data_IF_757691722116
#
_entry.id   IF_757691722116
#
_cell.length_a   1.000
_cell.length_b   1.000
_cell.length_c   1.000
_cell.angle_alpha   90.00
_cell.angle_beta   90.00
_cell.angle_gamma   90.00
#
_symmetry.space_group_name_H-M   'P 1'
#
loop_
_entity.id
_entity.type
_entity.pdbx_description
1 polymer ?
#
# COMPACT_ATOMS: atom_id res chain seq x y z
N UNK A 1 22.78 -40.91 2.82
CA UNK A 1 21.57 -41.87 2.77
C UNK A 1 21.42 -41.97 4.81
N UNK A 2 20.62 -40.65 5.15
CA UNK A 2 20.15 -41.07 6.27
C UNK A 2 18.50 -40.23 6.24
N UNK A 3 17.26 -40.79 6.44
CA UNK A 3 15.63 -40.82 6.12
C UNK A 3 15.68 -39.82 7.26
N UNK A 4 15.19 -38.57 6.99
CA UNK A 4 14.29 -37.99 8.00
C UNK A 4 12.52 -38.07 7.83
N UNK A 5 12.02 -38.29 9.02
CA UNK A 5 11.00 -38.91 8.77
C UNK A 5 9.52 -38.18 9.38
N UNK A 6 8.39 -38.25 8.42
CA UNK A 6 7.94 -37.60 7.62
C UNK A 6 6.49 -37.14 9.52
N UNK A 7 6.43 -36.50 9.83
CA UNK A 7 5.38 -36.08 10.82
C UNK A 7 4.19 -35.49 10.99
N UNK A 8 2.90 -35.48 10.80
CA UNK A 8 1.44 -34.44 10.80
C UNK A 8 1.48 -33.72 11.44
N UNK A 9 1.11 -32.69 10.69
CA UNK A 9 0.57 -31.36 11.71
C UNK A 9 -0.12 -31.68 12.32
N UNK A 10 -0.14 -30.82 13.77
CA UNK A 10 -1.34 -31.26 14.90
C UNK A 10 -2.48 -30.43 14.47
N UNK A 11 -3.73 -31.43 14.71
CA UNK A 11 -4.63 -30.80 14.46
C UNK A 11 -5.31 -29.67 15.53
N UNK A 12 -5.87 -28.32 14.66
CA UNK A 12 -6.33 -27.48 15.62
C UNK A 12 -7.86 -27.42 16.22
N UNK A 13 -7.70 -28.17 16.87
CA UNK A 13 -9.36 -28.56 17.67
C UNK A 13 -10.59 -26.91 17.54
N UNK A 14 -11.48 -27.22 16.99
CA UNK A 14 -12.50 -26.35 16.68
C UNK A 14 -13.28 -26.50 18.29
N UNK A 15 -13.22 -25.16 18.97
CA UNK A 15 -14.30 -24.72 20.01
C UNK A 15 -15.54 -24.83 19.65
N UNK A 16 -16.86 -25.05 20.75
CA UNK A 16 -17.96 -25.14 20.57
C UNK A 16 -18.47 -23.71 19.95
N UNK A 17 -19.25 -23.35 19.09
CA UNK A 17 -20.36 -22.65 19.09
C UNK A 17 -21.37 -21.77 19.79
N UNK A 18 -21.37 -20.61 20.39
CA UNK A 18 -22.57 -20.61 21.48
C UNK A 18 -24.06 -20.26 20.95
N UNK A 19 -24.66 -21.14 21.51
CA UNK A 19 -26.13 -20.79 21.05
C UNK A 19 -26.84 -19.26 20.94
N UNK A 20 -28.01 -19.57 19.56
CA UNK A 20 -28.39 -18.22 19.21
C UNK A 20 -29.27 -17.27 20.19
N UNK A 21 -29.53 -15.94 20.48
CA UNK A 21 -30.36 -15.50 21.58
C UNK A 21 -31.76 -15.34 20.82
N UNK A 22 -32.40 -15.08 21.26
CA UNK A 22 -34.09 -14.91 20.62
C UNK A 22 -34.67 -13.75 20.50
N UNK A 23 -35.12 -14.03 18.98
CA UNK A 23 -35.83 -12.97 18.23
C UNK A 23 -37.39 -12.03 19.47
N UNK A 24 -36.93 -10.96 19.22
CA UNK A 24 -37.77 -9.94 19.80
C UNK A 24 -38.88 -10.04 18.88
N UNK A 25 -40.20 -9.81 19.34
CA UNK A 25 -41.34 -9.66 17.88
C UNK A 25 -41.50 -8.32 18.09
N UNK A 26 -41.51 -7.65 17.19
CA UNK A 26 -41.87 -5.99 16.37
C UNK A 26 -43.02 -5.88 16.72
N UNK A 27 -43.67 -4.65 17.72
CA UNK A 27 -45.01 -4.06 17.47
C UNK A 27 -45.19 -3.57 16.04
N UNK A 28 -46.34 -3.98 15.28
CA UNK A 28 -46.86 -3.11 14.52
C UNK A 28 -47.91 -1.80 15.11
N UNK A 29 -47.13 -0.63 14.32
CA UNK A 29 -48.06 0.89 13.97
C UNK A 29 -49.06 0.78 13.23
N UNK A 30 -50.14 1.19 13.25
CA UNK A 30 -51.13 1.38 12.25
C UNK A 30 -50.90 2.78 11.80
N UNK A 31 -51.08 2.58 10.40
CA UNK A 31 -50.97 3.89 9.67
C UNK A 31 -52.90 4.23 9.56
N UNK A 32 -52.68 5.52 9.64
CA UNK A 32 -53.84 6.02 9.41
C UNK A 32 -53.57 7.00 7.90
N UNK A 33 -55.17 6.81 6.78
CA UNK A 33 -54.85 7.12 5.99
C UNK A 33 -55.28 8.61 6.07
N UNK A 34 -54.45 9.61 5.28
CA UNK A 34 -55.25 10.80 5.28
C UNK A 34 -55.63 11.00 3.60
N UNK A 35 -56.99 11.18 3.12
CA UNK A 35 -57.26 11.52 1.80
C UNK A 35 -56.33 12.34 1.75
N UNK A 36 -55.72 12.23 -0.16
CA UNK A 36 -55.44 13.51 -0.82
C UNK A 36 -56.86 14.01 -1.66
N UNK A 37 -57.13 15.08 -1.47
CA UNK A 37 -57.70 15.96 -3.05
C UNK A 37 -56.75 15.36 -3.94
N UNK A 38 -57.15 14.94 -5.55
CA UNK A 38 -56.55 14.99 -6.48
C UNK A 38 -56.41 16.18 -7.22
N UNK A 39 -55.55 17.46 -7.49
CA UNK A 39 -55.62 18.28 -8.41
C UNK A 39 -55.06 17.95 -10.00
N UNK A 40 -55.81 18.45 -10.82
CA UNK A 40 -55.16 18.20 -12.47
C UNK A 40 -53.61 18.31 -12.83
N UNK A 41 -53.25 17.88 -13.53
CA UNK A 41 -51.87 17.94 -14.01
C UNK A 41 -51.58 18.96 -14.78
N UNK A 42 -50.94 20.09 -14.28
CA UNK A 42 -50.23 20.76 -14.90
C UNK A 42 -48.78 20.07 -15.83
N UNK A 43 -48.60 20.35 -17.46
CA UNK A 43 -47.83 19.84 -18.34
C UNK A 43 -46.42 20.09 -17.91
N UNK A 44 -45.52 20.05 -16.80
CA UNK A 44 -44.19 20.18 -16.95
C UNK A 44 -43.78 19.31 -17.35
N UNK A 45 -42.70 19.65 -18.03
CA UNK A 45 -41.89 18.68 -19.09
C UNK A 45 -41.20 18.42 -17.75
N UNK A 46 -40.57 16.98 -17.54
CA UNK A 46 -39.32 16.71 -16.89
C UNK A 46 -38.37 16.78 -17.46
N UNK A 47 -37.41 18.00 -16.88
CA UNK A 47 -36.10 17.87 -17.34
C UNK A 47 -35.31 17.08 -16.69
N UNK A 48 -35.39 15.65 -17.30
CA UNK A 48 -34.42 14.91 -16.53
C UNK A 48 -33.26 15.44 -16.25
N UNK A 49 -32.57 15.86 -15.18
CA UNK A 49 -31.43 15.77 -14.16
C UNK A 49 -30.53 15.27 -14.79
N UNK A 50 -29.84 14.40 -15.60
CA UNK A 50 -28.93 13.47 -15.74
C UNK A 50 -27.93 13.75 -14.57
N UNK A 51 -28.01 13.09 -13.40
CA UNK A 51 -27.36 13.00 -12.95
C UNK A 51 -26.01 12.54 -13.00
N UNK A 52 -24.85 13.33 -13.02
CA UNK A 52 -23.45 13.53 -13.84
C UNK A 52 -22.97 12.04 -13.15
N UNK A 53 -22.43 11.30 -13.99
CA UNK A 53 -21.90 9.78 -13.74
C UNK A 53 -20.65 10.09 -12.42
N UNK A 54 -20.94 8.90 -12.30
CA UNK A 54 -19.94 8.56 -10.64
C UNK A 54 -18.32 8.75 -11.13
N UNK A 55 -17.42 9.42 -10.21
CA UNK A 55 -15.89 9.52 -10.38
C UNK A 55 -16.04 7.97 -10.99
N UNK A 56 -15.05 7.65 -11.42
CA UNK A 56 -13.90 6.79 -11.78
C UNK A 56 -12.59 6.73 -11.98
N UNK A 57 -11.86 5.92 -11.89
CA UNK A 57 -10.24 6.09 -12.23
C UNK A 57 -10.13 5.44 -13.59
N UNK A 58 -8.51 6.05 -13.75
CA UNK A 58 -8.07 5.49 -15.19
C UNK A 58 -7.27 4.46 -15.37
N UNK A 59 -7.34 3.31 -15.49
CA UNK A 59 -6.65 2.43 -15.72
C UNK A 59 -5.18 2.62 -16.25
N UNK A 60 -4.22 2.59 -16.60
CA UNK A 60 -2.92 2.74 -17.62
C UNK A 60 -2.81 1.50 -18.21
N UNK A 61 -2.59 1.40 -19.81
CA UNK A 61 -2.55 0.16 -20.57
C UNK A 61 -1.07 0.01 -20.02
N UNK A 62 -0.59 -0.64 -19.86
CA UNK A 62 1.14 -1.14 -19.30
C UNK A 62 1.65 -2.13 -20.61
N UNK A 63 2.77 -1.51 -20.99
CA UNK A 63 3.85 -3.16 -21.85
C UNK A 63 5.04 -2.95 -21.29
N UNK A 64 5.92 -3.78 -21.86
CA UNK A 64 7.22 -4.28 -21.12
C UNK A 64 7.57 -5.27 -20.37
N UNK A 65 8.46 -4.87 -19.31
CA UNK A 65 8.88 -5.34 -18.04
C UNK A 65 7.77 -5.25 -17.17
N UNK A 66 6.66 -5.64 -16.41
CA UNK A 66 5.65 -5.07 -15.62
C UNK A 66 5.79 -6.20 -14.37
N UNK A 67 6.70 -7.35 -14.31
CA UNK A 67 6.96 -8.42 -13.31
C UNK A 67 7.89 -7.27 -12.07
N UNK A 68 6.58 -6.59 -11.10
CA UNK A 68 7.02 -6.05 -10.01
C UNK A 68 6.14 -6.17 -9.07
N UNK A 69 6.37 -6.05 -8.09
CA UNK A 69 6.22 -6.30 -6.39
C UNK A 69 6.60 -5.47 -5.53
N UNK A 70 5.73 -4.72 -4.58
CA UNK A 70 5.48 -3.24 -3.96
C UNK A 70 6.46 -2.01 -4.97
N UNK A 71 5.83 -1.70 -6.12
CA UNK A 71 6.42 -0.67 -6.50
C UNK A 71 6.26 0.92 -5.87
N UNK A 72 7.46 1.53 -5.98
CA UNK A 72 7.28 2.77 -5.33
C UNK A 72 7.55 3.79 -6.65
N UNK A 73 6.27 4.59 -6.98
CA UNK A 73 6.72 5.05 -8.47
C UNK A 73 6.71 7.06 -8.01
N UNK A 74 7.89 6.73 -9.24
CA UNK A 74 8.16 8.49 -9.25
C UNK A 74 7.30 8.67 -10.55
N UNK A 75 6.89 9.80 -10.62
CA UNK A 75 6.01 10.53 -11.80
C UNK A 75 7.11 11.37 -11.80
N UNK A 76 7.99 11.49 -13.13
CA UNK A 76 8.45 12.13 -13.61
C UNK A 76 7.28 14.19 -13.85
N UNK A 77 7.78 14.68 -14.15
CA UNK A 77 7.38 15.91 -14.95
C UNK A 77 7.45 16.10 -16.70
N UNK A 78 6.60 16.84 -17.07
CA UNK A 78 5.97 16.63 -18.80
C UNK A 78 7.71 15.97 -19.19
N UNK A 79 7.60 15.34 -19.90
CA UNK A 79 8.94 14.74 -20.61
C UNK A 79 9.69 14.41 -19.69
N UNK A 80 9.69 14.58 -18.73
CA UNK A 80 10.73 13.84 -18.13
C UNK A 80 10.35 12.16 -17.96
N UNK A 81 11.12 11.21 -17.46
CA UNK A 81 10.62 10.01 -17.33
C UNK A 81 10.30 9.61 -16.01
N UNK A 82 9.80 8.23 -16.00
CA UNK A 82 8.89 8.09 -14.72
C UNK A 82 9.63 6.53 -14.35
N UNK A 83 9.71 6.49 -12.73
CA UNK A 83 10.72 5.41 -12.39
C UNK A 83 9.57 4.31 -11.59
N UNK A 84 10.28 3.10 -11.38
CA UNK A 84 9.42 1.96 -10.20
C UNK A 84 10.20 1.52 -9.68
N UNK A 85 10.64 1.81 -9.11
CA UNK A 85 11.21 0.78 -7.62
C UNK A 85 10.81 -0.60 -6.78
N UNK A 86 11.43 -1.47 -7.07
CA UNK A 86 10.65 -3.08 -6.50
C UNK A 86 11.74 -3.38 -5.56
N UNK A 87 10.55 -4.67 -4.84
CA UNK A 87 11.02 -4.91 -4.14
C UNK A 87 11.63 -5.97 -5.11
N UNK A 88 13.28 -6.70 -4.73
CA UNK A 88 14.22 -7.27 -5.17
C UNK A 88 13.87 -9.26 -5.18
N UNK A 89 14.72 -9.57 -6.47
CA UNK A 89 14.80 -10.83 -6.55
C UNK A 89 16.43 -11.15 -6.77
N UNK A 90 16.43 -11.52 -5.63
CA UNK A 90 17.98 -12.68 -5.45
C UNK A 90 18.74 -13.89 -6.96
N UNK A 91 17.47 -13.66 -8.11
CA UNK A 91 17.75 -13.94 -9.23
C UNK A 91 18.31 -12.92 -10.09
N UNK A 92 18.03 -11.82 -9.66
CA UNK A 92 18.45 -10.61 -10.42
C UNK A 92 19.00 -9.96 -9.25
N UNK A 93 20.42 -9.16 -9.47
CA UNK A 93 20.99 -7.78 -9.01
C UNK A 93 21.48 -8.45 -7.49
N UNK A 94 21.50 -9.34 -7.28
CA UNK A 94 21.79 -10.34 -5.78
C UNK A 94 20.37 -9.85 -4.58
N UNK A 95 18.92 -9.66 -5.13
CA UNK A 95 18.13 -9.04 -4.16
C UNK A 95 18.27 -8.21 -3.96
N UNK A 96 18.85 -6.96 -4.43
CA UNK A 96 18.50 -5.35 -4.21
C UNK A 96 17.27 -4.77 -5.08
N UNK A 97 16.84 -3.88 -4.75
CA UNK A 97 15.82 -3.76 -4.86
C UNK A 97 15.49 -2.92 -7.10
N UNK A 98 15.06 -3.57 -7.51
CA UNK A 98 14.79 -3.21 -8.91
C UNK A 98 14.67 -2.06 -9.45
N UNK A 99 15.22 -1.35 -10.72
CA UNK A 99 14.63 -0.04 -11.26
C UNK A 99 13.84 -0.35 -12.72
N UNK A 100 12.84 0.49 -12.41
CA UNK A 100 11.51 0.43 -13.88
C UNK A 100 11.68 1.74 -14.26
N UNK A 101 11.89 1.91 -15.80
CA UNK A 101 12.13 3.66 -16.24
C UNK A 101 10.73 3.11 -17.36
N UNK A 102 10.17 4.22 -17.28
CA UNK A 102 9.38 4.48 -18.57
C UNK A 102 9.55 6.00 -18.92
N UNK A 103 9.38 5.92 -20.72
CA UNK A 103 9.70 7.59 -21.13
C UNK A 103 8.41 8.00 -21.99
N UNK A 104 7.53 7.20 -21.60
CA UNK A 104 6.11 7.34 -22.06
C UNK A 104 5.21 8.18 -21.29
N UNK A 105 5.00 8.04 -20.23
CA UNK A 105 4.22 8.45 -19.52
C UNK A 105 3.47 7.73 -18.83
N UNK A 106 4.37 6.23 -18.69
CA UNK A 106 4.30 5.73 -17.65
C UNK A 106 3.52 4.11 -18.36
N UNK A 107 3.69 4.19 -19.28
CA UNK A 107 2.88 2.96 -20.35
C UNK A 107 4.15 1.96 -21.04
N UNK A 108 5.23 2.37 -21.11
CA UNK A 108 6.10 1.16 -21.14
C UNK A 108 7.05 0.99 -20.47
N UNK A 109 7.65 0.19 -19.76
CA UNK A 109 8.36 0.07 -19.21
C UNK A 109 9.36 -1.22 -19.18
N UNK A 110 10.96 -0.19 -18.91
CA UNK A 110 11.80 -1.30 -18.95
C UNK A 110 13.15 -1.27 -18.05
N UNK A 111 13.22 -2.58 -17.41
CA UNK A 111 14.03 -2.80 -16.52
C UNK A 111 15.69 -1.84 -16.85
N UNK A 112 16.12 -0.94 -16.16
CA UNK A 112 17.75 -0.53 -16.21
C UNK A 112 18.22 -0.80 -15.45
N UNK A 113 18.19 -1.75 -14.35
CA UNK A 113 18.53 -2.23 -13.44
C UNK A 113 18.42 -2.05 -11.89
N UNK A 114 19.52 -2.22 -10.63
CA UNK A 114 19.32 -2.28 -9.55
C UNK A 114 19.85 -1.06 -8.62
N UNK A 115 19.50 -1.04 -7.63
CA UNK A 115 19.54 -0.02 -6.39
C UNK A 115 21.56 -0.26 -6.62
N UNK A 116 22.02 -1.37 -6.05
CA UNK A 116 23.14 -1.64 -6.25
C UNK A 116 23.61 -2.68 -6.69
N UNK A 117 24.77 -2.81 -7.09
CA UNK A 117 25.70 -3.93 -7.20
C UNK A 117 26.17 -4.56 -6.35
N UNK A 118 26.73 -5.94 -6.40
CA UNK A 118 27.28 -6.85 -5.30
C UNK A 118 28.33 -6.08 -4.27
N UNK A 119 28.96 -5.37 -5.12
CA UNK A 119 30.73 -4.71 -4.56
C UNK A 119 29.73 -3.26 -3.57
N UNK A 120 28.85 -2.80 -3.98
CA UNK A 120 28.24 -1.49 -3.05
C UNK A 120 27.03 -2.02 -2.28
N UNK A 121 26.66 -3.23 -2.08
CA UNK A 121 25.23 -3.82 -1.27
C UNK A 121 25.49 -3.38 0.55
N UNK A 122 24.75 -2.56 1.06
CA UNK A 122 24.77 -2.83 2.22
C UNK A 122 25.40 -4.09 3.00
N UNK A 123 26.72 -3.95 3.51
CA UNK A 123 27.28 -5.75 4.35
C UNK A 123 26.53 -5.38 5.49
N UNK A 124 26.32 -4.45 6.13
CA UNK A 124 25.89 -4.48 7.66
C UNK A 124 24.11 -4.67 8.03
N UNK A 125 23.36 -5.12 6.88
CA UNK A 125 22.34 -5.91 7.02
C UNK A 125 22.45 -7.31 7.06
N UNK A 126 23.34 -7.90 6.93
CA UNK A 126 23.53 -9.32 6.76
C UNK A 126 23.44 -9.93 8.38
N UNK A 127 24.61 -8.96 9.21
CA UNK A 127 24.68 -8.85 10.52
C UNK A 127 23.46 -8.78 11.04
N UNK A 128 22.63 -7.41 10.65
CA UNK A 128 21.21 -6.98 11.30
C UNK A 128 20.23 -8.43 11.66
N UNK A 129 20.16 -8.94 10.02
CA UNK A 129 19.24 -9.64 9.40
C UNK A 129 20.03 -10.99 8.36
N UNK A 130 20.09 -11.75 9.85
CA UNK A 130 20.91 -12.94 9.02
C UNK A 130 19.58 -13.84 8.28
N UNK A 131 20.52 -14.01 7.13
CA UNK A 131 19.34 -15.11 6.29
C UNK A 131 18.97 -14.22 4.92
N UNK A 132 18.75 -12.93 5.30
CA UNK A 132 18.12 -11.78 3.98
C UNK A 132 18.73 -12.85 2.86
N UNK A 133 17.60 -12.60 1.77
CA UNK A 133 18.00 -12.25 0.55
C UNK A 133 17.96 -11.51 -0.39
N UNK A 134 16.50 -10.88 0.01
CA UNK A 134 16.01 -9.96 -1.13
C UNK A 134 15.55 -9.18 -0.20
N UNK A 135 15.48 -7.37 -0.95
CA UNK A 135 15.38 -6.29 -0.08
C UNK A 135 14.40 -5.78 -0.50
N UNK A 136 13.15 -5.78 0.46
CA UNK A 136 11.89 -5.28 0.18
C UNK A 136 10.89 -3.96 0.28
N UNK A 137 9.53 -3.77 -0.22
CA UNK A 137 8.93 -2.52 -0.40
C UNK A 137 10.06 -1.65 -0.02
N UNK A 138 10.77 -1.15 -1.35
CA UNK A 138 10.97 0.65 -1.04
C UNK A 138 10.55 1.59 -1.06
N UNK A 139 10.87 2.70 -0.93
CA UNK A 139 9.97 3.76 -1.01
C UNK A 139 10.77 4.84 -1.42
N UNK A 140 10.39 5.53 -2.53
CA UNK A 140 11.64 7.02 -2.63
C UNK A 140 10.99 7.88 -2.82
N UNK A 141 11.71 9.21 -2.40
CA UNK A 141 10.90 10.48 -2.31
C UNK A 141 12.43 11.02 -2.39
N UNK A 142 12.31 12.21 -2.56
CA UNK A 142 12.61 13.46 -3.39
C UNK A 142 12.95 14.99 -1.77
N UNK A 143 14.23 15.65 -1.39
CA UNK A 143 13.92 16.52 -0.78
C UNK A 143 15.30 17.95 -1.07
N UNK A 144 15.05 18.69 -1.53
CA UNK A 144 16.15 19.97 -1.52
C UNK A 144 17.59 18.65 -2.78
N UNK A 145 16.95 17.96 -3.89
CA UNK A 145 17.63 17.79 -5.01
C UNK A 145 18.55 16.34 -4.51
N UNK A 146 18.33 15.61 -3.48
CA UNK A 146 18.22 14.31 -2.89
C UNK A 146 17.38 13.89 -3.07
N UNK A 147 17.72 12.33 -3.64
CA UNK A 147 16.78 11.45 -3.50
C UNK A 147 17.27 10.21 -2.54
N UNK A 148 15.60 10.11 -1.69
CA UNK A 148 16.01 9.31 -0.59
C UNK A 148 14.99 8.12 -0.83
N UNK A 149 16.21 6.64 -0.85
CA UNK A 149 15.27 5.38 -0.83
C UNK A 149 15.53 4.31 0.22
N UNK A 150 14.33 4.35 1.06
CA UNK A 150 14.38 3.37 2.06
C UNK A 150 13.69 1.93 1.68
N UNK A 151 14.79 1.16 2.27
CA UNK A 151 14.29 -0.33 1.62
C UNK A 151 14.04 -1.16 3.04
N UNK A 152 13.39 -2.29 2.96
CA UNK A 152 13.32 -3.32 4.19
C UNK A 152 14.01 -4.72 4.12
N UNK A 153 14.63 -4.98 4.99
CA UNK A 153 15.32 -6.37 5.09
C UNK A 153 14.71 -7.31 5.86
N UNK A 154 14.25 -7.88 5.88
CA UNK A 154 13.72 -9.36 6.68
C UNK A 154 13.98 -10.50 5.97
N UNK A 155 13.06 -11.67 6.73
CA UNK A 155 12.61 -13.05 6.59
C UNK A 155 11.13 -12.96 6.64
N UNK A 156 10.61 -13.69 5.86
CA UNK A 156 9.37 -14.59 6.10
C UNK A 156 8.84 -15.07 7.37
N UNK A 157 7.77 -14.73 8.73
CA UNK A 157 7.27 -14.49 9.43
C UNK A 157 8.41 -14.32 10.73
N UNK A 158 9.16 -13.42 10.54
CA UNK A 158 9.84 -12.69 11.53
C UNK A 158 9.90 -11.10 11.37
N UNK A 159 9.67 -11.14 12.59
CA UNK A 159 9.93 -9.20 12.91
C UNK A 159 11.57 -9.27 13.01
N UNK A 160 12.28 -9.75 12.67
CA UNK A 160 14.05 -9.37 12.99
C UNK A 160 13.78 -8.62 11.23
N UNK A 161 13.53 -7.32 11.60
CA UNK A 161 13.89 -6.69 10.72
C UNK A 161 14.25 -5.58 10.78
N UNK A 162 14.97 -4.46 9.46
CA UNK A 162 15.16 -2.98 9.36
C UNK A 162 14.79 -2.12 8.25
N UNK A 163 14.65 -1.39 8.18
CA UNK A 163 14.78 -0.03 7.03
C UNK A 163 15.69 0.36 7.40
N UNK A 164 16.74 0.79 6.25
CA UNK A 164 17.97 1.35 5.56
C UNK A 164 17.68 2.01 4.60
N UNK A 165 18.70 3.21 4.82
CA UNK A 165 18.37 4.40 3.92
C UNK A 165 19.47 4.87 2.94
N UNK A 166 18.97 4.75 1.93
CA UNK A 166 20.33 4.99 0.42
C UNK A 166 19.80 6.02 -0.38
N UNK A 167 20.90 7.25 -0.28
CA UNK A 167 20.38 8.29 -0.91
C UNK A 167 21.49 8.48 -2.55
N UNK A 168 20.91 9.65 -3.56
CA UNK A 168 21.19 9.49 -4.97
C UNK A 168 21.02 11.14 -5.58
N UNK A 169 21.44 11.81 -6.26
CA UNK A 169 21.44 12.96 -6.68
C UNK A 169 20.58 13.00 -7.84
N UNK A 170 20.43 11.58 -8.82
CA UNK A 170 19.53 11.47 -9.72
C UNK A 170 19.38 10.35 -9.92
N UNK A 171 17.74 10.34 -10.34
CA UNK A 171 17.10 8.79 -10.81
C UNK A 171 17.78 7.95 -12.18
N UNK A 172 18.10 8.92 -12.87
CA UNK A 172 19.06 8.44 -14.07
C UNK A 172 20.45 7.22 -14.53
N UNK A 173 20.14 6.14 -14.35
CA UNK A 173 21.34 5.24 -14.36
C UNK A 173 22.36 5.83 -15.53
N UNK A 174 21.83 7.04 -16.37
CA UNK A 174 22.88 7.05 -17.46
C UNK A 174 23.36 8.37 -17.30
N UNK A 175 22.96 9.33 -16.28
CA UNK A 175 24.13 10.10 -15.64
C UNK A 175 25.15 9.70 -14.59
N UNK A 176 26.26 10.67 -15.03
CA UNK A 176 27.80 10.44 -14.71
C UNK A 176 27.54 10.39 -13.00
N UNK A 177 26.35 11.39 -12.53
CA UNK A 177 26.86 11.40 -11.05
C UNK A 177 25.55 10.47 -10.18
N UNK A 178 25.29 9.50 -10.97
CA UNK A 178 24.47 7.98 -10.56
C UNK A 178 25.40 7.68 -9.70
N UNK A 179 24.94 7.68 -8.25
CA UNK A 179 25.30 6.50 -7.28
C UNK A 179 24.85 6.52 -5.86
N UNK A 180 24.61 5.31 -5.81
CA UNK A 180 23.22 5.01 -4.44
C UNK A 180 24.50 5.12 -3.30
N UNK A 181 24.32 5.95 -2.59
CA UNK A 181 25.29 5.60 -1.16
C UNK A 181 24.52 5.59 0.17
N UNK A 182 24.98 4.55 0.70
CA UNK A 182 24.36 3.54 2.12
C UNK A 182 24.66 4.87 3.03
N UNK A 183 23.57 4.89 3.88
CA UNK A 183 22.99 5.77 5.04
C UNK A 183 23.20 4.85 5.82
N UNK A 184 22.84 3.88 6.15
CA UNK A 184 22.77 2.67 7.09
C UNK A 184 21.28 2.19 7.75
N UNK A 185 21.29 2.39 9.15
CA UNK A 185 20.04 1.75 9.32
C UNK A 185 18.85 2.88 9.99
N UNK A 186 18.01 3.06 9.86
CA UNK A 186 17.21 4.12 9.99
C UNK A 186 15.85 3.79 11.33
N UNK A 187 15.29 2.11 11.34
CA UNK A 187 14.84 1.83 12.49
C UNK A 187 14.43 0.19 12.30
N UNK A 188 14.74 -0.63 12.94
CA UNK A 188 14.75 -1.61 13.38
C UNK A 188 13.33 -2.42 14.30
N UNK A 189 13.31 -4.00 14.18
CA UNK A 189 12.43 -4.42 14.86
C UNK A 189 13.37 -5.31 15.73
N UNK A 190 13.32 -6.24 16.75
CA UNK A 190 13.49 -7.09 17.44
C UNK A 190 12.36 -8.35 17.84
N UNK A 191 12.28 -9.29 17.84
CA UNK A 191 11.48 -10.27 18.12
C UNK A 191 11.53 -10.65 19.02
N UNK A 192 10.38 -10.70 20.05
CA UNK A 192 9.94 -10.67 21.54
C UNK A 192 10.40 -9.19 22.40
N UNK A 193 11.07 -8.09 21.70
CA UNK A 193 11.27 -7.04 22.09
C UNK A 193 10.56 -5.85 21.65
N UNK A 194 10.15 -5.41 20.32
CA UNK A 194 8.93 -4.81 19.58
C UNK A 194 7.84 -5.49 18.97
N UNK A 195 6.61 -4.96 19.50
CA UNK A 195 5.55 -5.10 18.60
C UNK A 195 5.12 -4.40 17.54
N UNK A 196 6.01 -3.96 16.72
CA UNK A 196 6.03 -3.84 14.88
C UNK A 196 6.83 -4.62 14.42
N UNK A 197 6.92 -4.52 13.01
CA UNK A 197 7.88 -5.06 12.10
C UNK A 197 8.55 -3.70 11.21
N UNK A 198 9.69 -3.51 11.18
CA UNK A 198 10.20 -2.44 10.47
C UNK A 198 10.40 -2.96 9.05
N UNK A 199 9.56 -2.83 8.05
CA UNK A 199 9.31 -3.36 7.27
C UNK A 199 8.55 -2.07 6.31
N UNK A 200 8.18 -2.32 5.09
CA UNK A 200 7.37 -1.17 4.17
C UNK A 200 7.13 0.50 4.69
N UNK A 201 8.73 0.98 4.58
CA UNK A 201 8.51 2.36 4.43
C UNK A 201 7.63 3.37 3.85
N UNK A 202 6.72 3.85 3.87
CA UNK A 202 5.78 5.20 3.13
C UNK A 202 6.16 6.41 3.95
N UNK A 203 6.40 7.47 3.37
CA UNK A 203 7.15 8.80 3.59
C UNK A 203 6.21 10.10 3.04
N UNK A 204 6.00 10.89 4.29
CA UNK A 204 5.39 12.32 3.12
C UNK A 204 5.76 13.81 4.17
N UNK A 205 6.48 14.47 3.70
CA UNK A 205 6.69 15.76 3.92
C UNK A 205 5.47 16.57 4.51
N UNK A 206 5.87 16.98 5.61
CA UNK A 206 4.55 17.71 5.92
C UNK A 206 5.66 19.38 6.22
N UNK A 207 5.24 20.65 5.55
CA UNK A 207 5.83 21.65 5.79
C UNK A 207 6.94 21.49 6.29
N UNK A 208 7.95 20.79 5.60
CA UNK A 208 9.23 20.36 5.45
C UNK A 208 9.56 19.20 6.59
N UNK A 209 8.49 18.74 7.24
CA UNK A 209 9.14 17.59 8.47
C UNK A 209 8.48 16.10 8.10
N UNK A 210 9.90 15.74 8.07
CA UNK A 210 9.34 14.23 7.06
C UNK A 210 8.64 13.05 8.23
N UNK A 211 7.30 12.73 7.79
CA UNK A 211 6.88 11.40 8.61
C UNK A 211 7.17 10.12 7.65
N UNK A 212 7.63 9.17 8.82
CA UNK A 212 7.15 7.86 8.03
C UNK A 212 6.75 6.96 8.87
N UNK A 213 5.53 6.29 8.01
CA UNK A 213 4.63 5.12 7.94
C UNK A 213 5.33 3.89 7.63
N UNK A 214 5.41 2.88 8.96
CA UNK A 214 6.26 1.68 8.53
C UNK A 214 5.14 -0.05 9.21
N UNK A 215 5.21 -0.61 8.60
CA UNK A 215 4.58 -2.11 9.26
C UNK A 215 4.16 -2.89 9.00
N UNK A 216 3.99 -4.04 9.55
CA UNK A 216 3.58 -5.45 8.81
C UNK A 216 3.03 -6.21 10.00
N UNK A 217 1.83 -6.49 9.89
CA UNK A 217 1.40 -7.25 10.98
C UNK A 217 1.66 -6.86 12.14
N UNK A 218 2.39 -7.74 13.05
CA UNK A 218 2.24 -7.57 14.46
C UNK A 218 1.86 -6.34 15.19
N UNK A 219 2.24 -5.07 15.68
CA UNK A 219 1.08 -4.14 16.46
C UNK A 219 0.84 -3.67 15.21
N UNK A 220 0.51 -3.39 14.34
CA UNK A 220 0.13 -2.82 12.74
C UNK A 220 1.17 -1.73 12.32
N UNK A 221 0.47 -0.45 11.54
CA UNK A 221 1.29 0.45 11.03
C UNK A 221 1.36 1.60 12.00
N UNK A 222 2.68 1.79 12.11
CA UNK A 222 3.39 2.54 13.09
C UNK A 222 3.65 4.32 12.00
N UNK A 223 4.00 4.96 12.90
CA UNK A 223 4.41 6.16 12.85
C UNK A 223 5.27 6.59 13.49
N UNK A 224 6.37 7.44 12.76
CA UNK A 224 7.81 7.76 13.35
C UNK A 224 8.15 9.49 12.48
N UNK A 225 8.53 10.67 13.48
CA UNK A 225 9.20 11.45 12.91
C UNK A 225 10.78 11.37 12.41
N UNK A 226 10.88 12.02 10.72
CA UNK A 226 12.38 11.97 10.33
C UNK A 226 12.51 13.07 10.74
N UNK A 227 14.03 13.56 10.13
CA UNK A 227 14.37 14.91 10.01
C UNK A 227 15.31 14.77 8.82
N UNK A 228 15.28 16.06 8.04
CA UNK A 228 15.86 16.66 6.51
C UNK A 228 17.15 16.95 7.27
N UNK A 229 18.88 17.27 6.63
CA UNK A 229 18.51 16.43 5.43
C UNK A 229 19.11 14.68 5.23
N UNK A 230 19.25 14.77 6.80
CA UNK A 230 19.42 13.29 7.14
C UNK A 230 18.98 11.94 6.69
N UNK A 231 17.67 12.13 6.78
CA UNK A 231 16.40 11.09 6.24
C UNK A 231 16.36 10.14 7.16
N UNK A 232 16.28 10.05 8.58
CA UNK A 232 16.64 9.62 9.91
C UNK A 232 15.72 9.90 10.82
N UNK A 233 15.68 9.11 11.78
CA UNK A 233 14.58 9.38 12.84
C UNK A 233 15.34 11.01 13.76
N UNK A 234 13.98 11.79 13.90
CA UNK A 234 14.51 13.03 14.23
C UNK A 234 14.56 12.71 15.96
N UNK A 235 14.35 11.68 16.93
CA UNK A 235 14.31 11.15 17.82
C UNK A 235 14.34 9.89 17.91
N UNK A 236 16.18 9.01 17.80
CA UNK A 236 16.21 8.11 17.81
C UNK A 236 14.75 6.80 19.48
N UNK A 237 15.26 7.56 20.36
CA UNK A 237 14.42 7.16 21.49
C UNK A 237 13.17 7.41 21.40
N UNK A 238 12.65 8.22 20.35
CA UNK A 238 10.77 8.23 20.30
C UNK A 238 10.38 6.82 19.92
N UNK A 239 9.57 6.24 20.60
CA UNK A 239 8.01 4.99 20.90
C UNK A 239 7.42 5.65 19.34
N UNK A 240 7.35 4.70 18.18
CA UNK A 240 6.45 4.42 16.96
C UNK A 240 5.27 4.49 17.49
N UNK A 241 4.22 5.76 16.52
CA UNK A 241 2.96 5.71 16.79
C UNK A 241 2.20 4.87 16.08
N UNK A 242 1.04 3.79 16.98
CA UNK A 242 0.31 3.57 15.66
C UNK A 242 -0.77 3.46 15.40
N UNK A 243 -0.96 3.83 14.00
CA UNK A 243 -1.72 4.85 13.80
C UNK A 243 -2.54 3.51 12.45
N UNK A 244 -2.68 2.61 12.26
CA UNK A 244 -4.15 1.71 11.47
C UNK A 244 -3.82 0.09 12.17
N UNK A 245 -4.52 -0.84 12.25
CA UNK A 245 -4.38 -1.64 12.84
C UNK A 245 -5.84 -2.43 11.89
N UNK A 246 -5.75 -3.80 11.97
CA UNK A 246 -7.03 -4.49 11.93
C UNK A 246 -8.20 -5.33 13.06
N UNK A 247 -7.11 -5.27 14.17
CA UNK A 247 -7.82 -5.81 15.36
C UNK A 247 -7.98 -7.36 15.42
N UNK A 248 -7.01 -7.83 15.99
CA UNK A 248 -6.83 -9.54 15.92
C UNK A 248 -6.23 -10.26 15.62
N UNK A 249 -5.89 -11.44 15.89
CA UNK A 249 -4.65 -12.33 15.12
C UNK A 249 -5.17 -13.03 13.95
N UNK A 250 -4.40 -12.91 12.56
CA UNK A 250 -3.14 -12.15 13.08
C UNK A 250 -3.79 -10.65 12.25
N UNK A 251 -3.31 -9.84 12.69
CA UNK A 251 -2.94 -8.52 12.62
C UNK A 251 -2.67 -8.42 10.80
N UNK A 252 -3.29 -8.75 10.03
CA UNK A 252 -3.21 -8.87 8.50
C UNK A 252 -3.31 -7.33 8.03
N UNK A 253 -2.17 -6.43 8.24
CA UNK A 253 -2.56 -5.12 7.54
C UNK A 253 -0.58 -4.74 7.23
N UNK A 254 -0.65 -3.87 6.46
CA UNK A 254 0.90 -3.43 6.13
C UNK A 254 0.85 -2.61 4.85
N UNK A 255 2.11 -2.26 4.15
CA UNK A 255 2.17 -1.82 3.06
C UNK A 255 1.76 -0.43 3.25
N UNK A 256 1.94 0.35 4.08
CA UNK A 256 1.16 1.69 4.67
C UNK A 256 1.74 3.07 3.04
N UNK A 257 0.84 3.55 3.31
CA UNK A 257 1.50 4.97 1.93
C UNK A 257 0.80 6.51 2.38
N UNK A 258 1.37 7.52 2.65
CA UNK A 258 1.06 8.30 3.08
C UNK A 258 0.66 9.28 2.01
N UNK A 259 -0.45 10.24 1.79
CA UNK A 259 -0.73 11.20 1.13
C UNK A 259 -0.93 12.63 1.33
N UNK A 260 -1.07 13.73 0.88
CA UNK A 260 -1.45 14.44 1.31
C UNK A 260 -2.21 15.30 -0.06
N UNK A 261 -3.81 15.63 0.08
CA UNK A 261 -4.39 16.02 -0.74
C UNK A 261 -5.62 17.42 -0.06
N UNK A 262 -5.23 18.31 -0.61
CA UNK A 262 -6.15 19.46 -0.29
C UNK A 262 -6.32 19.34 1.46
N UNK A 263 -5.32 19.22 2.06
CA UNK A 263 -5.60 19.71 3.49
C UNK A 263 -6.01 18.33 4.71
N UNK A 264 -5.55 17.35 3.32
CA UNK A 264 -6.29 16.31 4.15
C UNK A 264 -4.66 14.97 3.98
N UNK A 265 -4.61 14.33 5.09
CA UNK A 265 -3.76 13.12 4.58
C UNK A 265 -4.34 11.90 4.34
N UNK A 266 -3.96 11.25 3.87
CA UNK A 266 -4.77 10.04 3.10
C UNK A 266 -3.70 8.56 3.65
N UNK A 267 -4.07 7.87 4.34
CA UNK A 267 -3.12 6.48 4.94
C UNK A 267 -3.77 5.28 3.69
N UNK A 268 -3.13 5.08 2.83
CA UNK A 268 -3.45 4.21 2.11
C UNK A 268 -2.85 2.71 2.37
N UNK A 269 -3.50 1.34 3.04
CA UNK A 269 -2.58 0.25 3.60
C UNK A 269 -3.27 -1.18 2.36
N UNK A 270 -2.42 -1.89 2.38
CA UNK A 270 -2.93 -3.57 2.27
C UNK A 270 -3.34 -4.23 3.48
N UNK A 271 -4.29 -5.20 2.92
CA UNK A 271 -4.78 -5.88 4.48
C UNK A 271 -5.09 -7.46 3.74
N UNK A 272 -5.34 -8.27 4.70
CA UNK A 272 -5.22 -10.14 4.33
C UNK A 272 -3.87 -10.29 3.82
N UNK A 273 -3.79 -11.26 2.85
CA UNK A 273 -2.42 -12.23 2.67
C UNK A 273 -2.04 -11.90 1.28
N UNK A 274 -0.78 -11.16 1.37
CA UNK A 274 -0.08 -10.83 -0.06
C UNK A 274 0.82 -12.96 -0.34
N UNK A 275 1.08 -12.43 -1.43
CA UNK A 275 2.41 -13.54 -1.85
C UNK A 275 2.29 -15.29 -2.07
N UNK A 276 0.52 -15.48 -2.44
CA UNK A 276 0.15 -16.95 -2.74
C UNK A 276 -0.02 -16.81 -3.91
N UNK A 277 0.26 -16.03 -4.89
CA UNK A 277 -0.19 -16.10 -6.62
C UNK A 277 -1.44 -15.85 -6.92
N UNK A 278 -2.29 -16.37 -7.46
CA UNK A 278 -3.72 -16.38 -7.41
C UNK A 278 -4.57 -16.84 -6.13
N UNK A 279 -3.94 -17.36 -4.79
CA UNK A 279 -4.82 -17.82 -3.54
C UNK A 279 -4.70 -16.44 -2.89
N UNK A 280 -3.51 -15.78 -3.31
CA UNK A 280 -4.22 -14.03 -2.64
C UNK A 280 -4.62 -13.80 -1.88
N UNK A 281 -5.51 -12.72 -1.18
CA UNK A 281 -6.38 -12.31 -0.73
C UNK A 281 -6.37 -10.63 0.03
N UNK A 282 -5.40 -10.49 -0.55
CA UNK A 282 -4.68 -8.99 -0.27
C UNK A 282 -5.65 -8.14 -0.99
N UNK A 283 -5.83 -6.55 -0.55
CA UNK A 283 -6.65 -5.63 -0.79
C UNK A 283 -6.39 -4.36 -0.33
N UNK A 284 -6.35 -3.37 -0.80
CA UNK A 284 -6.59 -2.12 -0.48
C UNK A 284 -7.72 -1.39 0.68
N UNK A 285 -7.45 -0.60 1.08
CA UNK A 285 -8.40 0.56 2.44
C UNK A 285 -7.11 1.22 2.16
N UNK A 286 -8.15 2.67 2.58
CA UNK A 286 -7.86 3.84 2.95
C UNK A 286 -8.62 4.56 4.29
N UNK A 287 -8.21 5.38 4.34
CA UNK A 287 -8.25 6.46 6.06
C UNK A 287 -8.05 7.99 5.56
N UNK A 288 -8.23 8.51 6.27
CA UNK A 288 -8.06 10.21 6.22
C UNK A 288 -8.31 11.18 7.41
N UNK A 289 -7.16 11.65 7.73
CA UNK A 289 -7.23 12.76 9.07
C UNK A 289 -6.35 14.38 8.38
N UNK A 290 -6.99 15.40 9.59
CA UNK A 290 -6.40 16.49 8.98
C UNK A 290 -5.00 16.58 9.84
N UNK A 291 -4.50 15.59 10.49
CA UNK A 291 -3.28 15.87 11.30
C UNK A 291 -2.58 14.48 10.82
N UNK A 292 -0.99 14.70 10.45
CA UNK A 292 -0.87 13.39 9.67
C UNK A 292 -0.56 11.96 10.65
N UNK A 293 -0.30 12.92 12.04
CA UNK A 293 -0.39 11.79 13.44
C UNK A 293 -1.71 11.18 13.85
N UNK A 294 -2.96 11.44 12.59
CA UNK A 294 -4.33 10.69 13.22
C UNK A 294 -5.26 11.43 14.04
N UNK A 295 -6.31 11.22 14.02
CA UNK A 295 -6.74 9.77 13.70
C UNK A 295 -7.47 9.63 12.43
N UNK A 296 -6.65 8.72 12.01
CA UNK A 296 -6.81 8.40 10.35
C UNK A 296 -8.61 7.21 10.12
N UNK A 297 -9.56 7.74 9.63
CA UNK A 297 -10.98 7.48 10.13
C UNK A 297 -11.82 7.50 8.42
N UNK A 298 -12.23 6.15 8.38
CA UNK A 298 -13.31 6.14 7.18
C UNK A 298 -14.34 6.70 6.83
N UNK A 299 -15.16 6.64 6.09
CA UNK A 299 -16.40 7.48 5.66
C UNK A 299 -17.55 7.33 6.80
N UNK A 300 -17.69 6.35 7.32
CA UNK A 300 -18.13 6.42 8.68
C UNK A 300 -17.60 6.80 9.80
N UNK A 301 -16.42 6.91 9.76
CA UNK A 301 -15.84 7.78 11.52
C UNK A 301 -15.37 6.90 11.89
N UNK A 302 -15.19 5.44 11.18
CA UNK A 302 -14.29 4.50 12.20
C UNK A 302 -12.95 4.87 12.05
N UNK A 303 -11.89 4.47 13.11
CA UNK A 303 -10.60 4.67 13.07
C UNK A 303 -9.70 3.42 12.63
N UNK A 304 -8.74 4.17 11.68
CA UNK A 304 -8.32 2.67 11.28
C UNK A 304 -7.45 2.08 12.37
N UNK A 305 -6.95 2.48 12.96
CA UNK A 305 -5.88 2.27 14.52
C UNK A 305 -7.40 1.33 15.25
N UNK A 306 -8.80 1.26 15.21
CA UNK A 306 -9.40 0.54 15.36
C UNK A 306 -10.42 -0.73 14.65
N UNK A 307 -9.60 -0.83 13.84
CA UNK A 307 -10.43 -1.81 12.68
C UNK A 307 -10.84 -0.84 11.29
N UNK A 308 -10.82 0.01 11.79
CA UNK A 308 -11.89 1.16 10.61
C UNK A 308 -10.73 1.00 9.08
N UNK A 309 -11.47 1.74 8.27
CA UNK A 309 -10.73 1.99 7.07
C UNK A 309 -11.74 1.31 5.71
N UNK A 310 -12.14 2.56 4.51
CA UNK A 310 -12.45 2.49 3.48
C UNK A 310 -11.97 1.38 2.18
N UNK A 311 -12.93 0.48 1.82
CA UNK A 311 -12.41 -0.08 0.95
C UNK A 311 -11.67 0.47 -0.20
N UNK A 312 -10.89 0.12 -1.37
CA UNK A 312 -10.48 0.72 -2.52
C UNK A 312 -10.28 -0.17 -3.69
N UNK A 313 -9.33 -0.77 -2.85
CA UNK A 313 -9.41 -2.17 -4.60
C UNK A 313 -9.16 -3.61 -3.88
N UNK A 314 -9.79 -4.47 -4.61
CA UNK A 314 -9.77 -5.45 -4.24
C UNK A 314 -9.64 -7.01 -5.33
N UNK A 315 -9.60 -8.23 -5.22
CA UNK A 315 -9.95 -9.11 -6.20
C UNK A 315 -10.89 -8.87 -7.01
N UNK A 316 -10.31 -8.60 -8.67
CA UNK A 316 -11.48 -8.85 -9.78
C UNK A 316 -11.18 -10.06 -10.80
N UNK A 317 -11.73 -10.75 -11.05
CA UNK A 317 -11.33 -11.60 -11.92
C UNK A 317 -10.11 -12.35 -11.85
N UNK A 318 -9.19 -12.00 -12.62
CA UNK A 318 -7.90 -12.76 -12.89
C UNK A 318 -6.95 -11.72 -12.24
N UNK A 319 -7.60 -10.42 -12.52
CA UNK A 319 -6.54 -9.68 -11.45
C UNK A 319 -7.18 -9.67 -10.09
N UNK A 320 -5.86 -10.49 -8.78
CA UNK A 320 -6.12 -11.14 -7.61
C UNK A 320 -5.06 -10.42 -7.01
N UNK A 321 -5.25 -10.36 -5.74
CA UNK A 321 -4.42 -9.59 -4.63
C UNK A 321 -3.72 -8.59 -4.91
N UNK A 322 -4.14 -7.60 -5.77
CA UNK A 322 -3.66 -5.87 -5.55
C UNK A 322 -3.82 -5.30 -4.20
N UNK A 323 -2.14 -4.87 -4.26
CA UNK A 323 -1.61 -4.23 -2.78
C UNK A 323 -0.12 -3.75 -3.37
N UNK A 324 0.32 -3.12 -1.78
CA UNK A 324 2.09 -2.91 -2.12
C UNK A 324 2.08 -2.07 -2.65
N UNK A 325 1.18 -0.74 -2.42
CA UNK A 325 0.92 0.48 -2.92
C UNK A 325 1.60 1.43 -2.87
N UNK A 326 2.00 2.23 -4.04
CA UNK A 326 2.41 3.91 -3.68
C UNK A 326 1.67 4.82 -4.45
N UNK A 327 1.68 5.88 -4.03
CA UNK A 327 1.02 7.50 -4.79
C UNK A 327 1.89 7.83 -5.26
N UNK A 328 2.03 8.86 -6.69
CA UNK A 328 2.78 10.01 -7.05
C UNK A 328 2.05 10.88 -7.69
N UNK A 329 1.67 11.82 -7.91
CA UNK A 329 1.48 13.09 -8.52
C UNK A 329 -0.25 12.65 -9.73
N UNK A 330 -0.73 12.36 -8.41
CA UNK A 330 -2.21 11.60 -8.94
C UNK A 330 -2.43 10.21 -9.41
N UNK A 331 -1.63 9.33 -9.28
CA UNK A 331 -1.31 7.93 -9.74
C UNK A 331 -0.97 6.99 -8.68
N UNK A 332 -1.89 6.10 -8.80
CA UNK A 332 -1.72 4.85 -7.58
C UNK A 332 -1.08 3.44 -8.29
N UNK A 333 0.05 3.50 -7.88
CA UNK A 333 0.79 1.75 -8.36
C UNK A 333 0.12 0.96 -7.06
N UNK A 334 0.52 -0.39 -7.53
CA UNK A 334 0.75 -1.16 -6.90
C UNK A 334 1.28 -2.45 -7.35
N UNK A 335 0.98 -4.02 -7.18
CA UNK A 335 1.21 -5.08 -7.78
C UNK A 335 0.12 -5.71 -7.45
N UNK A 336 -0.14 -7.05 -7.97
CA UNK A 336 -1.23 -7.70 -8.45
C UNK A 336 -0.44 -8.95 -9.02
N UNK A 337 -1.90 -10.28 -8.72
CA UNK A 337 -1.02 -11.24 -8.89
C UNK A 337 -2.19 -11.98 -10.41
N UNK A 338 -1.43 -12.03 -11.29
CA UNK A 338 -2.25 -12.80 -12.40
C UNK A 338 -2.51 -14.13 -12.53
N UNK A 339 -4.13 -14.60 -12.44
CA UNK A 339 -4.58 -15.38 -11.95
C UNK A 339 -4.34 -16.13 -13.66
N UNK A 340 -4.91 -15.74 -15.10
CA UNK A 340 -4.53 -16.12 -15.94
C UNK A 340 -3.00 -16.53 -16.49
N UNK A 341 -1.93 -16.19 -15.79
CA UNK A 341 -0.57 -16.56 -16.04
C UNK A 341 -0.18 -17.43 -14.84
N UNK A 342 -0.85 -17.66 -14.10
CA UNK A 342 -0.47 -18.84 -12.74
C UNK A 342 -0.07 -18.09 -11.56
N UNK A 343 -0.27 -16.73 -11.87
CA UNK A 343 -0.23 -16.02 -10.06
C UNK A 343 0.62 -15.49 -9.97
N UNK A 344 1.86 -15.10 -11.60
CA UNK A 344 2.80 -14.15 -11.48
C UNK A 344 2.56 -12.88 -10.62
N UNK A 345 3.30 -12.16 -10.32
CA UNK A 345 2.80 -10.50 -9.82
C UNK A 345 2.99 -9.65 -11.15
N UNK A 346 2.36 -8.53 -11.25
CA UNK A 346 2.49 -7.62 -12.33
C UNK A 346 2.23 -5.98 -11.93
N UNK A 347 3.17 -5.09 -12.20
CA UNK A 347 2.48 -3.80 -11.74
C UNK A 347 0.99 -3.83 -12.39
N UNK A 348 0.43 -2.72 -11.77
CA UNK A 348 -1.01 -1.97 -12.32
C UNK A 348 -0.23 -0.83 -11.92
N UNK A 349 -0.82 0.35 -12.50
CA UNK A 349 -1.24 1.68 -12.47
C UNK A 349 -2.59 2.29 -12.83
N UNK A 350 -3.20 3.03 -11.81
CA UNK A 350 -4.19 3.91 -12.15
C UNK A 350 -3.57 5.18 -11.35
N UNK A 351 -4.63 6.42 -12.93
CA UNK A 351 -5.15 7.41 -12.60
C UNK A 351 -5.78 7.60 -11.60
N UNK A 352 -5.77 8.07 -10.18
CA UNK A 352 -7.02 8.26 -9.28
C UNK A 352 -8.07 9.30 -9.74
N UNK A 353 -9.51 9.14 -9.77
CA UNK A 353 -10.73 9.77 -9.18
C UNK A 353 -10.89 10.21 -8.03
N UNK A 354 -11.40 11.19 -7.71
CA UNK A 354 -11.79 11.75 -6.31
C UNK A 354 -13.20 12.34 -6.46
N UNK A 355 -14.26 11.41 -5.49
CA UNK A 355 -15.02 11.57 -5.25
C UNK A 355 -16.05 13.03 -4.96
N UNK A 356 -16.82 13.97 -4.52
CA UNK A 356 -17.02 15.06 -4.16
C UNK A 356 -17.39 15.33 -2.72
N UNK A 357 -16.73 14.40 -1.74
CA UNK A 357 -16.17 14.21 -0.65
C UNK A 357 -14.96 14.03 -0.39
N UNK A 358 -14.31 14.45 -1.09
CA UNK A 358 -12.70 14.03 -1.47
C UNK A 358 -12.41 12.93 -0.77
N UNK A 359 -13.05 11.43 -1.37
CA UNK A 359 -12.56 10.32 -1.15
C UNK A 359 -11.64 9.36 -2.58
N UNK A 360 -10.52 8.81 -2.42
CA UNK A 360 -10.04 8.10 -3.75
C UNK A 360 -11.12 7.52 -4.02
N UNK A 361 -11.03 7.25 -5.19
CA UNK A 361 -11.50 6.02 -6.41
C UNK A 361 -10.54 5.70 -7.35
N UNK A 362 -10.48 4.52 -6.81
CA UNK A 362 -9.57 3.25 -7.90
C UNK A 362 -10.22 2.70 -8.71
N UNK A 363 -11.72 2.61 -8.43
CA UNK A 363 -12.54 1.62 -9.35
C UNK A 363 -12.51 2.64 -10.93
N UNK A 364 -11.92 1.66 -11.90
CA UNK A 364 -12.63 2.01 -13.81
C UNK A 364 -14.23 2.07 -13.27
N UNK A 365 -14.98 2.59 -14.75
CA UNK A 365 -16.05 2.86 -14.98
C UNK A 365 -16.71 1.24 -15.12
N UNK A 366 -15.74 0.38 -16.22
CA UNK A 366 -15.75 -0.99 -16.27
C UNK A 366 -16.33 -1.69 -15.59
N UNK A 367 -15.59 -1.29 -14.02
CA UNK A 367 -15.62 -2.06 -12.84
C UNK A 367 -17.06 -1.75 -12.32
N UNK A 368 -17.05 -0.65 -12.03
CA UNK A 368 -18.28 0.09 -11.55
C UNK A 368 -19.51 -0.61 -12.16
N UNK A 369 -19.15 -0.63 -13.61
CA UNK A 369 -20.93 -1.35 -14.05
C UNK A 369 -20.67 -2.61 -13.83
N UNK A 370 -19.85 -3.74 -13.61
CA UNK A 370 -19.74 -5.20 -13.39
C UNK A 370 -20.29 -4.61 -11.86
N UNK A 371 -20.17 -4.61 -10.98
CA UNK A 371 -20.56 -4.30 -9.40
C UNK A 371 -21.77 -3.82 -9.61
N UNK A 372 -23.01 -3.18 -10.38
CA UNK A 372 -23.67 -2.68 -10.45
C UNK A 372 -25.35 -3.88 -11.40
N UNK A 373 -24.32 -4.80 -12.07
CA UNK A 373 -25.29 -5.77 -12.66
C UNK A 373 -25.15 -7.52 -11.90
#
# INVERSE_FOLDING_TARGET
>A
MTDAPDGPAPDVLAGPVPDALPRRRGRAWALAAVGVVAAPPVGGGAVLLTRPAAPAATALELAGDLRTHDPALVVGDEGEPWYVFSTGDVRVGLGAPQIRRSTDGGRTWEEVGTVWEAGTRPRWVYDAVPGVENFWAPEVVEHDGTWYLYYAASTFGSNRSVIGLMTNTTLDPDDPAYAWVDRGEVISSTPGEDNWNAIDAGVVDVDGTPWMAFGSFWGGIQLVELAWPDGTLADPDAEPVTIASRIGSPNAIEAPYLAERDGWYYLFVSRDSCCQGSDSTYNMAVGRSRDVTGPYVDREGRDLAAGGGEPLLATRGDVVGPGGQSYSKGYLAFHWYDAAEGGDFRLGIRELAWDDEGWPVATTREEQAQDAG
#
